data_IF_878988386506
#
_entry.id   IF_878988386506
#
_cell.length_a   1.000
_cell.length_b   1.000
_cell.length_c   1.000
_cell.angle_alpha   90.00
_cell.angle_beta   90.00
_cell.angle_gamma   90.00
#
_symmetry.space_group_name_H-M   'P 1'
#
loop_
_entity.id
_entity.type
_entity.pdbx_description
1 polymer ?
#
# COMPACT_ATOMS: atom_id res chain seq x y z
N UNK A 1 4.19 10.57 5.07
CA UNK A 1 5.53 11.34 4.74
C UNK A 1 5.70 12.48 5.84
N UNK A 2 7.21 12.93 5.95
CA UNK A 2 7.10 13.89 7.10
C UNK A 2 6.55 15.15 7.08
N UNK A 3 6.63 15.76 5.64
CA UNK A 3 5.99 17.01 5.08
C UNK A 3 4.44 16.90 4.85
N UNK A 4 4.08 16.05 5.65
CA UNK A 4 2.56 15.41 5.52
C UNK A 4 2.17 15.95 7.08
N UNK A 5 3.18 14.81 8.02
CA UNK A 5 3.03 14.73 9.11
C UNK A 5 2.94 15.83 9.74
N UNK A 6 3.92 17.05 9.34
CA UNK A 6 4.24 18.09 10.15
C UNK A 6 3.24 19.15 9.56
N UNK A 7 2.74 19.20 8.48
CA UNK A 7 1.12 19.79 8.00
C UNK A 7 -0.07 19.29 9.37
N UNK A 8 -0.21 17.86 9.48
CA UNK A 8 -1.04 17.86 10.69
C UNK A 8 -0.91 18.67 11.76
N UNK A 9 0.55 18.38 12.15
CA UNK A 9 0.68 18.64 13.90
C UNK A 9 0.43 20.22 13.71
N UNK A 10 0.64 21.40 12.56
CA UNK A 10 0.30 22.39 12.53
C UNK A 10 -1.56 22.44 12.64
N UNK A 11 -2.32 21.99 11.90
CA UNK A 11 -3.28 21.43 12.00
C UNK A 11 -4.11 21.07 13.31
N UNK A 12 -3.07 21.11 14.15
CA UNK A 12 -3.71 20.66 15.66
C UNK A 12 -3.94 19.03 15.72
N UNK A 13 -3.40 18.07 15.09
CA UNK A 13 -3.68 16.74 14.96
C UNK A 13 -2.75 16.49 15.82
N UNK A 14 -2.97 15.44 17.24
CA UNK A 14 -2.13 14.52 18.03
C UNK A 14 -0.74 13.70 17.36
N UNK A 15 0.37 13.67 17.84
CA UNK A 15 0.94 12.35 17.62
C UNK A 15 0.54 11.02 17.17
N UNK A 16 -0.33 10.78 18.45
CA UNK A 16 -0.90 9.40 18.04
C UNK A 16 -1.90 9.69 16.91
N UNK A 17 -2.86 10.29 16.51
CA UNK A 17 -4.07 10.79 15.24
C UNK A 17 -3.04 10.41 14.24
N UNK A 18 -1.51 11.31 14.21
CA UNK A 18 -1.16 10.85 12.99
C UNK A 18 -0.30 9.35 12.67
N UNK A 19 0.20 8.55 13.88
CA UNK A 19 0.77 7.67 13.63
C UNK A 19 -0.52 6.51 13.37
N UNK A 20 -1.88 6.83 13.22
CA UNK A 20 -2.89 5.73 12.89
C UNK A 20 -2.67 6.08 11.06
N UNK A 21 -2.03 6.56 10.58
CA UNK A 21 -2.05 7.27 9.37
C UNK A 21 -1.37 6.20 8.21
N UNK A 22 -1.44 5.15 7.86
CA UNK A 22 -0.83 4.60 6.93
C UNK A 22 -0.54 4.97 5.66
N UNK A 23 0.71 4.70 5.26
CA UNK A 23 1.16 4.83 3.80
C UNK A 23 2.70 4.88 2.90
N UNK A 24 2.48 4.26 1.93
CA UNK A 24 1.65 4.75 0.87
C UNK A 24 0.27 3.49 0.96
N UNK A 25 -0.27 4.28 0.50
CA UNK A 25 -2.03 3.61 0.37
C UNK A 25 -1.95 2.60 -0.93
N UNK A 26 -2.44 1.52 -0.61
CA UNK A 26 -2.53 0.49 -1.82
C UNK A 26 -1.78 -0.79 -2.02
N UNK A 27 -2.46 -1.71 -2.43
CA UNK A 27 -2.12 -3.14 -2.65
C UNK A 27 -0.77 -3.08 -3.47
N UNK A 28 0.27 -3.57 -3.56
CA UNK A 28 1.45 -3.23 -4.40
C UNK A 28 1.29 -4.69 -5.51
N UNK A 29 0.69 -4.26 -6.70
CA UNK A 29 0.30 -4.66 -8.03
C UNK A 29 1.42 -4.51 -8.94
N UNK A 30 1.90 -3.26 -8.61
CA UNK A 30 3.11 -2.81 -9.86
C UNK A 30 2.50 -1.35 -10.78
N UNK A 31 0.97 -0.91 -9.90
CA UNK A 31 0.51 0.41 -10.53
C UNK A 31 1.33 1.89 -11.12
N UNK A 32 1.09 1.81 -12.07
CA UNK A 32 1.41 3.05 -12.86
C UNK A 32 0.23 4.21 -13.07
N UNK A 33 -0.94 3.32 -13.87
CA UNK A 33 -1.71 4.31 -14.03
C UNK A 33 -2.98 4.58 -12.76
N UNK A 34 -3.69 5.81 -13.50
CA UNK A 34 -4.72 6.01 -11.76
C UNK A 34 -5.77 5.06 -11.65
N UNK A 35 -6.00 4.30 -13.04
CA UNK A 35 -6.37 3.29 -12.91
C UNK A 35 -6.00 1.94 -12.24
N UNK A 36 -5.22 1.66 -12.81
CA UNK A 36 -4.30 1.15 -11.45
C UNK A 36 -3.94 1.03 -10.10
N UNK A 37 -3.81 2.71 -9.71
CA UNK A 37 -3.90 3.08 -8.24
C UNK A 37 -5.01 2.85 -7.75
N UNK A 38 -6.42 3.09 -8.40
CA UNK A 38 -7.56 2.83 -7.64
C UNK A 38 -8.21 1.55 -7.44
N UNK A 39 -7.71 0.70 -8.25
CA UNK A 39 -7.47 -1.11 -8.33
C UNK A 39 -6.90 -1.04 -6.78
N UNK A 40 -5.88 -1.02 -7.09
CA UNK A 40 -4.82 -1.44 -5.74
C UNK A 40 -5.32 -0.71 -4.23
N UNK A 41 -5.89 0.40 -4.21
CA UNK A 41 -6.54 0.93 -3.28
C UNK A 41 -8.33 0.41 -2.74
N UNK A 42 -8.93 0.01 -3.65
CA UNK A 42 -9.80 -1.25 -3.43
C UNK A 42 -9.82 -2.17 -3.10
N UNK A 43 -8.99 -2.79 -3.54
CA UNK A 43 -8.12 -4.08 -3.44
C UNK A 43 -7.58 -4.27 -1.81
N UNK A 44 -7.22 -3.34 -1.23
CA UNK A 44 -6.53 -2.90 0.06
C UNK A 44 -8.01 -2.84 1.13
N UNK A 45 -8.77 -1.79 1.17
CA UNK A 45 -9.95 -1.36 1.57
C UNK A 45 -10.97 -3.23 1.55
N UNK A 46 -11.31 -3.79 0.70
CA UNK A 46 -11.58 -5.45 0.64
C UNK A 46 -10.44 -6.73 1.53
N UNK A 47 -8.89 -6.07 1.54
CA UNK A 47 -8.60 -6.88 2.23
C UNK A 47 -9.11 -6.51 4.16
N UNK A 48 -8.68 -5.23 4.00
CA UNK A 48 -8.78 -5.25 5.38
C UNK A 48 -10.18 -5.65 6.11
N UNK A 49 -11.18 -5.13 5.44
CA UNK A 49 -12.70 -5.18 5.71
C UNK A 49 -13.26 -6.89 5.65
N UNK A 50 -12.21 -7.94 5.23
CA UNK A 50 -12.16 -8.94 5.10
C UNK A 50 -11.29 -9.99 6.45
N UNK A 51 -10.72 -8.69 7.48
CA UNK A 51 -9.51 -9.28 8.21
C UNK A 51 -8.56 -10.16 7.64
N UNK A 52 -8.53 -10.11 6.21
CA UNK A 52 -6.65 -10.05 6.00
C UNK A 52 -5.76 -8.91 6.32
N UNK A 53 -4.38 -9.17 6.27
CA UNK A 53 -3.38 -8.69 6.15
C UNK A 53 -3.25 -7.81 4.70
N UNK A 54 -3.33 -6.79 4.39
CA UNK A 54 -3.19 -6.07 2.88
C UNK A 54 -1.52 -6.66 2.19
N UNK A 55 -0.41 -5.99 3.35
CA UNK A 55 0.85 -5.85 3.54
C UNK A 55 1.05 -7.93 2.50
N UNK A 56 0.72 -8.73 3.26
CA UNK A 56 0.65 -9.89 2.70
C UNK A 56 -0.01 -10.41 1.24
N UNK A 57 -0.54 -10.04 1.12
CA UNK A 57 -1.08 -10.13 -0.26
C UNK A 57 0.02 -9.45 -1.37
N UNK A 58 0.73 -8.78 -0.86
CA UNK A 58 1.88 -8.05 -2.00
C UNK A 58 3.40 -8.78 -2.16
N UNK A 59 3.07 -9.92 -1.09
CA UNK A 59 4.60 -10.08 -1.15
C UNK A 59 4.97 -11.51 -1.78
N UNK A 60 3.66 -12.27 -1.86
CA UNK A 60 3.01 -13.81 -2.58
C UNK A 60 3.25 -13.31 -4.40
N UNK A 61 3.21 -12.23 -4.80
CA UNK A 61 2.92 -12.16 -6.28
C UNK A 61 4.15 -11.92 -7.27
N UNK A 62 5.24 -12.50 -7.05
CA UNK A 62 6.47 -12.74 -8.09
C UNK A 62 7.14 -13.72 -7.50
N UNK A 63 7.28 -15.08 -8.40
CA UNK A 63 8.12 -15.73 -8.41
C UNK A 63 9.29 -15.47 -9.36
N UNK A 64 9.70 -14.82 -8.94
CA UNK A 64 11.48 -14.33 -10.10
C UNK A 64 11.64 -15.40 -10.99
N UNK A 65 11.69 -14.59 -12.19
CA UNK A 65 11.58 -15.43 -13.59
C UNK A 65 13.07 -16.12 -13.48
N UNK A 66 12.62 -17.94 -12.84
CA UNK A 66 13.63 -18.98 -13.27
C UNK A 66 14.13 -18.57 -14.84
N UNK A 67 15.79 -18.28 -14.88
CA UNK A 67 15.91 -18.56 -16.52
C UNK A 67 15.85 -19.94 -16.53
N UNK A 68 15.29 -20.22 -17.13
CA UNK A 68 15.61 -21.89 -17.98
C UNK A 68 16.12 -21.11 -19.17
N UNK A 69 17.46 -21.54 -19.32
CA UNK A 69 17.81 -21.71 -20.66
C UNK A 69 17.08 -22.86 -21.02
N UNK A 70 17.18 -22.02 -22.21
CA UNK A 70 17.17 -23.19 -23.34
C UNK A 70 17.99 -22.97 -24.80
N UNK A 71 18.77 -24.13 -24.74
CA UNK A 71 19.96 -24.45 -25.65
C UNK A 71 21.25 -23.70 -26.12
#
# INVERSE_FOLDING_TARGET
SEARAERLRQAGFSDEDIARIHGPIGIHIGARTPAEIAVSILAEIIAVRSGRDPRRAGSGLLPAKATAGND
#
